data_IF_095452613908
#
_entry.id   IF_095452613908
#
_cell.length_a   1.000
_cell.length_b   1.000
_cell.length_c   1.000
_cell.angle_alpha   90.00
_cell.angle_beta   90.00
_cell.angle_gamma   90.00
#
_symmetry.space_group_name_H-M   'P 1'
#
loop_
_entity.id
_entity.type
_entity.pdbx_description
1 polymer ?
#
# COMPACT_ATOMS: atom_id res chain seq x y z
N UNK A 1 27.00 20.09 39.77
CA UNK A 1 27.03 20.51 38.24
C UNK A 1 26.17 19.94 37.53
N UNK A 2 24.86 20.60 36.85
CA UNK A 2 23.94 19.80 36.19
C UNK A 2 24.65 19.42 34.82
N UNK A 3 24.59 18.26 34.32
CA UNK A 3 24.41 18.10 33.06
C UNK A 3 23.72 17.91 32.21
N UNK A 4 23.09 19.13 31.15
CA UNK A 4 21.60 18.57 30.50
C UNK A 4 22.36 17.85 29.35
N UNK A 5 21.38 17.35 29.06
CA UNK A 5 21.11 16.19 27.69
C UNK A 5 20.06 16.45 26.83
N UNK A 6 20.81 17.40 26.04
CA UNK A 6 19.68 18.06 24.82
C UNK A 6 19.84 16.65 23.99
N UNK A 7 18.93 16.34 23.65
CA UNK A 7 18.65 14.93 22.59
C UNK A 7 18.19 15.43 21.34
N UNK A 8 18.94 15.74 19.81
CA UNK A 8 18.56 16.32 19.14
C UNK A 8 18.11 15.48 18.27
N UNK A 9 16.77 15.61 18.11
CA UNK A 9 15.65 14.39 17.42
C UNK A 9 15.97 15.63 15.70
N UNK A 10 16.81 14.79 15.17
CA UNK A 10 16.79 14.96 13.83
C UNK A 10 15.80 14.20 13.19
N UNK A 11 14.74 15.10 12.56
CA UNK A 11 13.49 14.77 11.92
C UNK A 11 14.01 14.03 10.59
N UNK A 12 14.26 12.74 10.18
CA UNK A 12 14.30 12.49 8.86
C UNK A 12 13.20 12.10 8.17
N UNK A 13 13.28 12.95 6.47
CA UNK A 13 11.90 13.29 5.75
C UNK A 13 11.90 11.87 5.06
N UNK A 14 11.22 11.01 5.90
CA UNK A 14 11.07 10.01 4.46
C UNK A 14 10.65 10.66 3.13
N UNK A 15 11.15 10.84 2.27
CA UNK A 15 10.28 10.07 0.56
C UNK A 15 10.16 9.29 0.14
N UNK A 16 8.32 9.19 0.34
CA UNK A 16 7.88 7.36 -0.33
C UNK A 16 8.30 7.55 -1.79
N UNK A 17 8.49 6.77 -2.61
CA UNK A 17 8.57 6.52 -3.64
C UNK A 17 6.81 7.00 -4.22
N UNK A 18 6.40 7.41 -4.87
CA UNK A 18 4.86 7.90 -5.55
C UNK A 18 4.86 6.70 -6.67
N UNK A 19 4.06 5.39 -6.01
CA UNK A 19 3.66 4.40 -7.15
C UNK A 19 1.87 5.01 -7.63
N UNK A 20 2.07 6.32 -7.19
CA UNK A 20 0.85 6.78 -7.58
C UNK A 20 0.76 8.21 -8.28
N UNK A 21 1.68 8.43 -9.25
CA UNK A 21 1.36 9.77 -10.36
C UNK A 21 1.80 9.03 -11.27
N UNK A 22 0.65 9.49 -12.14
CA UNK A 22 0.81 9.75 -13.92
C UNK A 22 2.22 9.47 -13.89
N UNK A 23 2.72 9.03 -15.16
CA UNK A 23 3.59 9.70 -15.51
C UNK A 23 3.24 10.74 -17.01
N UNK A 24 4.10 11.64 -16.29
CA UNK A 24 4.00 12.65 -17.29
C UNK A 24 4.57 12.60 -18.85
N UNK A 25 4.40 12.16 -19.84
CA UNK A 25 4.66 12.11 -20.83
C UNK A 25 5.00 13.84 -21.45
N UNK A 26 5.78 13.84 -21.48
CA UNK A 26 6.30 14.97 -22.21
C UNK A 26 6.65 14.78 -23.66
N UNK A 27 5.37 14.69 -24.62
CA UNK A 27 5.69 14.90 -25.86
C UNK A 27 6.16 15.78 -26.26
N UNK A 28 7.43 16.35 -27.00
CA UNK A 28 7.37 17.85 -27.08
C UNK A 28 5.93 18.09 -28.47
N UNK A 29 5.54 19.71 -28.53
CA UNK A 29 5.37 20.50 -29.10
C UNK A 29 3.68 19.81 -30.14
N UNK A 30 3.13 20.19 -29.86
CA UNK A 30 2.17 20.84 -30.57
C UNK A 30 1.00 21.67 -29.89
N UNK A 31 0.67 23.56 -29.78
CA UNK A 31 -0.16 24.03 -29.23
C UNK A 31 -1.30 23.74 -29.84
N UNK A 32 -2.13 23.23 -28.80
CA UNK A 32 -3.56 23.68 -28.76
C UNK A 32 -4.54 23.94 -27.65
N UNK A 33 -5.02 24.78 -27.57
CA UNK A 33 -5.66 25.20 -26.40
C UNK A 33 -7.04 24.30 -26.34
N UNK A 34 -6.81 23.70 -24.63
CA UNK A 34 -7.72 23.29 -24.23
C UNK A 34 -7.28 23.73 -22.65
N UNK A 35 -8.18 24.20 -21.94
CA UNK A 35 -8.48 24.75 -20.81
C UNK A 35 -7.78 23.74 -19.40
N UNK A 36 -7.31 24.19 -18.90
CA UNK A 36 -6.26 24.22 -17.65
C UNK A 36 -7.42 23.61 -16.86
N UNK A 37 -8.34 22.37 -17.03
CA UNK A 37 -9.24 22.01 -15.65
C UNK A 37 -8.19 21.48 -14.74
N UNK A 38 -7.77 22.53 -13.97
CA UNK A 38 -6.57 21.85 -12.74
C UNK A 38 -6.78 20.32 -12.50
N UNK A 39 -6.62 19.85 -12.27
CA UNK A 39 -5.89 18.20 -11.80
C UNK A 39 -6.33 17.98 -10.20
N UNK A 40 -7.58 18.11 -10.12
CA UNK A 40 -8.16 18.07 -8.80
C UNK A 40 -8.06 16.52 -8.28
N UNK A 41 -7.33 16.18 -6.96
CA UNK A 41 -7.41 15.01 -7.02
C UNK A 41 -8.21 14.28 -6.48
N UNK A 42 -8.79 13.03 -6.85
CA UNK A 42 -10.35 12.30 -6.49
C UNK A 42 -10.57 12.42 -4.52
N UNK A 43 -11.87 12.63 -4.32
CA UNK A 43 -11.40 12.17 -3.17
C UNK A 43 -11.17 10.46 -2.80
N UNK A 44 -10.54 10.24 -1.64
CA UNK A 44 -9.91 9.14 -1.43
C UNK A 44 -10.99 8.07 -0.97
N UNK A 45 -11.12 7.31 -1.01
CA UNK A 45 -12.85 6.37 -0.89
C UNK A 45 -12.02 5.72 0.61
N UNK A 46 -13.30 5.96 1.81
CA UNK A 46 -13.72 5.56 2.65
C UNK A 46 -13.73 4.17 2.84
N UNK A 47 -13.23 3.21 3.36
CA UNK A 47 -14.13 1.70 3.25
C UNK A 47 -14.44 1.90 4.80
N UNK A 48 -16.14 1.49 4.48
CA UNK A 48 -16.82 0.95 5.48
C UNK A 48 -16.11 -0.60 6.64
N UNK A 49 -15.90 -0.24 8.01
CA UNK A 49 -15.17 -0.67 8.84
C UNK A 49 -16.69 -1.87 9.53
N UNK A 50 -16.77 -3.07 9.42
CA UNK A 50 -17.64 -4.16 10.11
C UNK A 50 -17.60 -3.85 11.58
N UNK A 51 -18.76 -4.23 12.05
CA UNK A 51 -18.81 -4.66 13.56
C UNK A 51 -17.79 -5.34 14.18
N UNK A 52 -16.96 -5.46 14.54
CA UNK A 52 -16.12 -6.10 15.61
C UNK A 52 -14.95 -5.55 15.08
N UNK A 53 -13.97 -5.11 14.08
CA UNK A 53 -13.06 -4.38 13.92
C UNK A 53 -12.61 -3.41 14.52
N UNK A 54 -13.32 -2.49 15.06
CA UNK A 54 -13.31 -1.05 15.85
C UNK A 54 -11.87 -0.97 16.34
N UNK A 55 -11.19 -1.78 17.49
CA UNK A 55 -10.46 -1.50 17.64
C UNK A 55 -9.23 -2.13 17.02
N UNK A 56 -8.83 -2.69 15.94
CA UNK A 56 -8.03 -2.65 14.39
C UNK A 56 -8.26 -1.59 14.07
N UNK A 57 -9.19 -1.16 13.74
CA UNK A 57 -9.34 -0.10 13.04
C UNK A 57 -9.47 1.57 13.60
N UNK A 58 -8.93 1.63 15.08
CA UNK A 58 -8.74 2.51 15.62
C UNK A 58 -7.29 2.42 15.25
N UNK A 59 -6.54 1.07 15.93
CA UNK A 59 -5.09 0.92 15.67
C UNK A 59 -4.40 1.49 14.29
N UNK A 60 -5.24 0.97 12.87
CA UNK A 60 -4.90 1.36 11.44
C UNK A 60 -4.88 3.01 11.52
N UNK A 61 -5.76 3.62 12.57
CA UNK A 61 -5.90 5.06 11.97
C UNK A 61 -4.93 5.97 13.04
N UNK A 62 -4.12 4.91 14.21
CA UNK A 62 -3.07 4.92 15.09
C UNK A 62 -2.12 5.34 14.09
N UNK A 63 -1.64 4.48 12.77
CA UNK A 63 -0.85 4.52 11.95
C UNK A 63 -0.57 5.94 12.09
N UNK A 64 0.90 6.50 12.33
CA UNK A 64 1.19 7.86 12.03
C UNK A 64 2.87 8.05 11.27
N UNK A 65 3.03 8.79 11.05
CA UNK A 65 4.44 9.61 10.72
C UNK A 65 4.92 8.71 9.30
N UNK A 66 4.23 8.94 8.37
CA UNK A 66 4.89 9.35 6.99
C UNK A 66 4.00 10.67 6.15
N UNK A 67 5.47 11.75 6.33
CA UNK A 67 4.94 13.07 6.41
C UNK A 67 4.43 13.02 4.33
N UNK A 68 3.13 13.50 4.10
CA UNK A 68 2.95 13.28 2.84
C UNK A 68 2.00 12.12 2.38
N UNK A 69 2.24 11.10 3.41
CA UNK A 69 1.62 9.97 2.51
C UNK A 69 -0.17 9.91 2.08
N UNK A 70 -0.49 10.61 3.78
CA UNK A 70 -1.88 10.32 3.38
C UNK A 70 -2.14 9.47 4.47
N UNK A 71 -4.06 9.53 4.75
CA UNK A 71 -4.48 8.75 5.99
C UNK A 71 -4.54 7.52 5.99
N UNK A 72 -4.13 6.40 7.44
CA UNK A 72 -4.84 5.25 7.15
C UNK A 72 -6.25 4.67 7.46
N UNK A 73 -6.62 3.94 6.76
CA UNK A 73 -7.87 3.49 6.69
C UNK A 73 -7.92 1.82 6.67
N UNK A 74 -8.43 1.18 7.57
CA UNK A 74 -8.98 -0.31 7.95
C UNK A 74 -9.74 -0.44 6.63
N UNK A 75 -9.91 -1.64 5.49
CA UNK A 75 -10.70 -2.51 4.65
C UNK A 75 -10.46 -3.73 5.24
N UNK A 76 -11.48 -4.56 5.75
CA UNK A 76 -11.77 -5.76 6.05
C UNK A 76 -12.35 -6.32 4.22
N UNK A 77 -12.61 -7.33 3.96
CA UNK A 77 -13.00 -8.24 2.79
C UNK A 77 -12.53 -9.30 2.46
N UNK A 78 -13.05 -9.52 1.39
CA UNK A 78 -12.61 -10.79 0.25
C UNK A 78 -12.38 -10.54 -0.74
N UNK A 79 -11.14 -11.26 -0.95
CA UNK A 79 -10.16 -11.81 -1.90
C UNK A 79 -10.80 -11.79 -3.62
N UNK A 80 -11.18 -11.69 -4.28
CA UNK A 80 -11.75 -11.94 -5.62
C UNK A 80 -10.76 -12.23 -6.51
N UNK A 81 -9.38 -11.78 -6.82
CA UNK A 81 -8.48 -12.29 -7.93
C UNK A 81 -7.59 -12.49 -7.50
N UNK A 82 -6.56 -13.76 -8.33
CA UNK A 82 -5.38 -14.19 -7.82
C UNK A 82 -4.69 -12.70 -8.07
N UNK A 83 -3.34 -12.99 -7.30
CA UNK A 83 -2.42 -11.83 -6.88
C UNK A 83 -1.34 -12.00 -8.62
N UNK A 84 -0.82 -11.11 -8.90
CA UNK A 84 -0.50 -10.19 -10.19
C UNK A 84 0.83 -9.57 -9.82
N UNK A 85 1.86 -10.05 -10.44
CA UNK A 85 2.87 -9.49 -10.18
C UNK A 85 3.11 -8.26 -11.18
N UNK A 86 3.22 -7.09 -10.59
CA UNK A 86 4.34 -6.07 -11.06
C UNK A 86 5.47 -5.41 -11.26
N UNK A 87 5.59 -5.26 -12.55
CA UNK A 87 7.31 -4.69 -12.49
C UNK A 87 7.39 -3.19 -11.64
N UNK A 88 8.44 -3.21 -11.00
CA UNK A 88 8.79 -1.72 -10.36
C UNK A 88 10.04 -0.98 -10.94
N UNK A 89 10.36 -0.01 -9.95
CA UNK A 89 11.48 0.67 -10.50
C UNK A 89 12.52 -0.09 -9.02
N UNK A 90 14.03 0.45 -9.73
CA UNK A 90 14.69 0.05 -8.94
C UNK A 90 15.37 1.25 -8.11
N UNK A 91 15.93 0.59 -6.97
CA UNK A 91 16.32 1.30 -5.57
C UNK A 91 17.56 0.64 -5.18
N UNK A 92 18.56 0.85 -5.30
CA UNK A 92 20.10 0.54 -4.87
C UNK A 92 20.01 -0.69 -5.32
N UNK A 93 19.63 -0.92 -6.65
CA UNK A 93 19.92 -1.82 -7.56
C UNK A 93 18.77 -3.59 -6.92
N UNK A 94 17.96 -3.02 -6.26
CA UNK A 94 16.32 -3.89 -5.54
C UNK A 94 15.37 -3.29 -6.49
N UNK A 95 14.56 -4.26 -7.04
CA UNK A 95 13.17 -3.65 -7.88
C UNK A 95 12.60 -3.78 -6.64
N UNK A 96 11.59 -2.70 -6.30
CA UNK A 96 10.52 -2.41 -5.78
C UNK A 96 9.40 -2.54 -6.79
N UNK A 97 8.97 -4.25 -6.69
CA UNK A 97 8.08 -4.57 -7.44
C UNK A 97 6.49 -4.49 -6.65
N UNK A 98 5.50 -5.11 -7.71
CA UNK A 98 4.46 -4.82 -6.44
C UNK A 98 3.24 -6.13 -6.96
N UNK A 99 2.12 -6.41 -5.80
CA UNK A 99 1.83 -7.49 -6.59
C UNK A 99 0.06 -6.68 -5.97
N UNK A 100 -0.59 -7.17 -7.41
CA UNK A 100 -2.02 -6.15 -7.68
C UNK A 100 -2.75 -7.68 -7.07
N UNK A 101 -3.60 -7.28 -6.41
CA UNK A 101 -5.14 -8.00 -6.12
C UNK A 101 -6.19 -7.34 -5.90
N UNK A 102 -7.91 -7.71 -6.54
CA UNK A 102 -8.69 -7.12 -5.78
C UNK A 102 -9.15 -7.73 -3.99
N UNK A 103 -9.77 -6.84 -3.54
CA UNK A 103 -10.83 -6.70 -2.27
C UNK A 103 -11.99 -6.56 -2.80
N UNK A 104 -12.67 -7.32 -2.31
CA UNK A 104 -13.95 -6.89 -1.89
C UNK A 104 -14.38 -6.62 -0.87
N UNK A 105 -15.00 -5.20 -0.28
CA UNK A 105 -15.47 -4.86 1.16
C UNK A 105 -16.19 -5.47 1.79
N UNK A 106 -16.41 -6.21 2.79
CA UNK A 106 -17.36 -7.23 3.64
C UNK A 106 -18.96 -6.18 3.94
N UNK A 107 -20.06 -6.91 2.93
CA UNK A 107 -21.37 -6.17 3.15
C UNK A 107 -21.37 -5.58 1.93
N UNK A 108 -20.57 -5.60 1.08
CA UNK A 108 -20.50 -4.99 -0.32
C UNK A 108 -20.83 -6.44 -1.52
N UNK A 109 -22.55 -5.85 -2.15
CA UNK A 109 -22.79 -6.46 -3.33
C UNK A 109 -22.10 -6.74 -4.47
N UNK A 110 -22.18 -5.18 -4.80
CA UNK A 110 -21.35 -4.72 -6.43
C UNK A 110 -20.26 -5.38 -7.03
N UNK A 111 -19.55 -6.06 -7.22
CA UNK A 111 -18.62 -6.88 -7.10
C UNK A 111 -17.75 -5.74 -8.10
N UNK A 112 -18.32 -4.64 -8.29
CA UNK A 112 -17.15 -3.54 -8.86
C UNK A 112 -16.77 -2.58 -8.56
N UNK A 113 -17.27 -2.53 -7.49
CA UNK A 113 -16.99 -1.59 -6.07
C UNK A 113 -15.59 -2.07 -5.05
N UNK A 114 -14.77 -3.31 -5.60
CA UNK A 114 -13.61 -3.61 -5.76
C UNK A 114 -12.51 -2.30 -5.02
N UNK A 115 -11.45 -2.91 -4.00
CA UNK A 115 -10.48 -1.99 -4.17
C UNK A 115 -9.16 -2.58 -4.65
N UNK A 116 -8.17 -2.07 -5.78
CA UNK A 116 -7.07 -3.06 -6.08
C UNK A 116 -5.92 -2.35 -4.91
N UNK A 117 -5.72 -3.08 -4.82
CA UNK A 117 -4.31 -4.16 -3.48
C UNK A 117 -3.15 -4.04 -3.99
N UNK A 118 -2.44 -2.06 -3.84
CA UNK A 118 -0.85 -2.63 -4.27
C UNK A 118 -0.04 -3.11 -3.09
N UNK A 119 0.31 -4.49 -3.35
CA UNK A 119 1.52 -4.87 -1.90
C UNK A 119 3.08 -4.60 -2.25
N UNK A 120 3.74 -4.33 -1.81
CA UNK A 120 5.11 -4.16 -2.16
C UNK A 120 5.90 -5.12 -1.80
N UNK A 121 6.73 -6.07 -3.21
CA UNK A 121 6.82 -7.75 -2.77
C UNK A 121 8.12 -7.81 -2.09
N UNK A 122 9.00 -6.16 -1.85
CA UNK A 122 9.75 -6.43 -0.99
C UNK A 122 9.69 -6.54 0.51
N UNK A 123 9.02 -6.35 0.96
CA UNK A 123 8.30 -6.64 2.52
C UNK A 123 7.34 -7.71 2.40
N UNK A 124 7.53 -8.72 1.58
CA UNK A 124 7.16 -10.31 1.42
C UNK A 124 8.22 -10.91 2.00
N UNK A 125 8.20 -11.99 2.67
CA UNK A 125 9.31 -12.83 3.42
C UNK A 125 10.01 -13.80 2.36
N UNK A 126 9.14 -13.64 1.03
CA UNK A 126 9.62 -15.18 0.23
C UNK A 126 9.86 -14.14 -1.57
N UNK A 127 10.27 -12.79 -0.84
CA UNK A 127 11.08 -12.51 -2.19
C UNK A 127 12.46 -12.37 -2.48
N UNK A 128 12.64 -11.97 -3.71
CA UNK A 128 13.87 -12.79 -4.01
C UNK A 128 14.61 -11.81 -4.84
N UNK A 129 15.57 -10.81 -4.44
CA UNK A 129 16.26 -9.74 -5.44
C UNK A 129 16.39 -10.31 -6.71
N UNK A 130 16.62 -11.43 -6.75
CA UNK A 130 17.48 -12.07 -8.24
C UNK A 130 16.29 -12.32 -9.19
N UNK A 131 14.71 -12.16 -8.90
CA UNK A 131 13.68 -12.21 -9.25
C UNK A 131 13.74 -13.14 -10.36
N UNK A 132 14.08 -14.41 -10.13
CA UNK A 132 14.30 -15.34 -11.70
C UNK A 132 13.56 -15.85 -12.26
N UNK A 133 11.78 -15.09 -11.98
CA UNK A 133 10.78 -15.85 -12.42
C UNK A 133 9.54 -14.29 -12.78
N UNK A 134 9.98 -13.42 -11.64
CA UNK A 134 9.20 -12.00 -12.13
C UNK A 134 8.24 -12.51 -11.27
N UNK A 135 7.69 -13.44 -10.45
CA UNK A 135 6.63 -13.73 -9.42
C UNK A 135 6.45 -13.31 -8.62
N UNK A 136 4.81 -13.61 -8.13
CA UNK A 136 4.07 -12.71 -6.50
C UNK A 136 5.44 -13.62 -6.04
N UNK A 137 5.92 -12.82 -4.66
CA UNK A 137 6.31 -13.99 -3.29
C UNK A 137 5.27 -14.70 -2.58
N UNK A 138 5.56 -15.63 -2.14
CA UNK A 138 5.03 -16.53 -1.08
C UNK A 138 5.46 -15.05 0.56
N UNK A 139 4.16 -15.06 1.39
CA UNK A 139 2.86 -15.63 1.71
C UNK A 139 1.70 -15.10 0.50
N UNK A 140 1.95 -13.93 -0.05
CA UNK A 140 1.36 -13.00 -1.02
C UNK A 140 0.98 -13.89 -1.96
N UNK A 141 1.22 -14.86 -2.46
CA UNK A 141 1.14 -16.37 -3.98
C UNK A 141 0.09 -16.79 -3.73
N UNK A 142 -0.47 -16.71 -2.32
CA UNK A 142 -1.14 -17.85 -1.30
C UNK A 142 -2.36 -17.57 -1.37
N UNK A 143 -2.71 -16.40 -1.72
CA UNK A 143 -4.00 -15.51 -1.50
C UNK A 143 -4.54 -15.68 -2.54
N UNK A 144 -5.81 -16.03 -2.74
CA UNK A 144 -6.76 -16.80 -3.56
C UNK A 144 -8.05 -16.20 -3.45
N UNK A 145 -9.33 -15.75 -4.59
CA UNK A 145 -10.15 -15.82 -4.20
C UNK A 145 -11.41 -16.74 -3.13
N UNK A 146 -11.92 -15.76 -2.29
CA UNK A 146 -12.61 -16.17 -1.33
C UNK A 146 -11.77 -15.85 0.02
N UNK A 147 -10.63 -15.77 0.21
CA UNK A 147 -10.08 -15.65 1.17
C UNK A 147 -10.16 -14.53 2.13
N UNK A 148 -10.81 -13.95 3.25
CA UNK A 148 -10.61 -13.03 3.57
C UNK A 148 -9.77 -12.38 4.76
N UNK A 149 -9.86 -10.94 4.38
CA UNK A 149 -8.78 -10.38 4.96
C UNK A 149 -9.04 -8.95 5.32
N UNK A 150 -7.79 -8.16 6.37
CA UNK A 150 -7.93 -7.21 6.76
C UNK A 150 -6.74 -6.26 6.58
N UNK A 151 -6.91 -5.13 5.67
CA UNK A 151 -5.76 -4.94 5.53
C UNK A 151 -5.74 -2.45 6.00
N UNK A 152 -4.73 -2.87 6.53
CA UNK A 152 -4.38 -1.70 7.14
C UNK A 152 -3.39 -0.90 5.76
N UNK A 153 -3.60 0.46 5.15
CA UNK A 153 -2.93 1.07 4.62
C UNK A 153 -3.30 1.93 4.19
N UNK A 154 -2.96 3.03 3.15
CA UNK A 154 -3.59 4.15 2.56
C UNK A 154 -3.97 3.99 1.25
N UNK A 155 -5.90 4.49 1.22
CA UNK A 155 -6.86 4.83 -0.04
C UNK A 155 -5.73 5.46 -0.91
N UNK A 156 -6.28 5.06 -2.23
CA UNK A 156 -5.74 5.68 -3.84
C UNK A 156 -7.31 5.69 -4.72
N UNK A 157 -7.59 6.79 -4.79
CA UNK A 157 -8.41 6.86 -6.12
C UNK A 157 -7.74 7.28 -7.68
N UNK A 158 -8.01 6.28 -7.98
CA UNK A 158 -7.51 6.56 -10.22
C UNK A 158 -8.82 6.65 -10.88
N UNK A 159 -8.10 7.55 -11.41
CA UNK A 159 -9.40 7.74 -12.55
C UNK A 159 -8.40 7.12 -14.32
N UNK A 160 -8.63 5.78 -14.83
CA UNK A 160 -8.37 5.42 -15.82
C UNK A 160 -8.39 6.89 -17.15
N UNK A 161 -7.40 7.38 -17.53
CA UNK A 161 -7.32 8.06 -18.69
C UNK A 161 -7.38 8.06 -19.71
N UNK A 162 -8.34 6.38 -20.29
CA UNK A 162 -8.95 6.38 -21.28
C UNK A 162 -10.48 5.67 -21.42
N UNK A 163 -10.71 5.34 -20.37
CA UNK A 163 -12.16 4.92 -20.01
C UNK A 163 -12.80 6.15 -19.22
N UNK A 164 -12.18 6.68 -18.30
CA UNK A 164 -12.51 7.48 -17.59
C UNK A 164 -13.19 6.94 -16.05
N UNK A 165 -13.01 6.10 -16.06
CA UNK A 165 -13.72 5.13 -14.73
C UNK A 165 -12.84 5.47 -13.69
N UNK A 166 -13.19 5.40 -12.48
CA UNK A 166 -12.44 5.49 -11.23
C UNK A 166 -12.86 4.30 -10.70
N UNK A 167 -11.21 3.54 -10.02
CA UNK A 167 -11.14 2.89 -9.39
C UNK A 167 -10.51 2.99 -8.26
N UNK A 168 -11.06 2.71 -7.03
CA UNK A 168 -10.53 2.99 -5.46
C UNK A 168 -9.34 1.56 -5.22
N UNK A 169 -8.71 1.89 -4.81
CA UNK A 169 -7.35 0.96 -4.21
C UNK A 169 -6.78 1.66 -2.86
N UNK A 170 -5.66 0.45 -2.06
CA UNK A 170 -4.72 0.93 -1.11
C UNK A 170 -4.35 0.27 -1.57
N UNK A 171 -3.32 1.25 -0.82
CA UNK A 171 -1.20 0.37 -0.96
C UNK A 171 -0.22 1.21 0.41
N UNK A 172 0.55 0.69 0.58
CA UNK A 172 0.93 0.87 1.83
C UNK A 172 0.80 -0.32 3.33
N UNK A 173 0.51 -1.14 2.48
CA UNK A 173 -0.30 -2.61 3.12
C UNK A 173 1.31 -3.17 3.90
N UNK A 174 2.15 -2.34 4.18
CA UNK A 174 3.60 -2.86 4.21
C UNK A 174 3.59 -2.09 5.72
N UNK A 175 5.16 -2.43 6.60
CA UNK A 175 5.62 -1.83 7.91
C UNK A 175 6.39 -1.01 7.18
N UNK A 176 6.48 0.09 8.05
CA UNK A 176 7.84 1.29 7.46
C UNK A 176 8.85 1.14 8.76
N UNK A 177 8.68 0.44 9.46
CA UNK A 177 9.97 0.03 10.79
C UNK A 177 10.09 -0.90 11.47
N UNK A 178 10.60 -1.18 12.07
CA UNK A 178 11.28 -3.18 12.70
C UNK A 178 10.07 -3.03 13.72
N UNK A 179 9.49 -2.03 14.67
CA UNK A 179 9.03 -2.13 15.77
C UNK A 179 7.63 -2.18 15.47
N UNK A 180 7.23 -2.04 13.71
CA UNK A 180 5.50 -2.02 13.55
C UNK A 180 5.12 -1.24 14.18
N UNK A 181 5.84 -0.06 14.35
CA UNK A 181 4.70 1.03 15.00
C UNK A 181 3.92 2.32 13.79
N UNK A 182 4.55 2.35 12.54
CA UNK A 182 4.63 3.22 11.32
C UNK A 182 4.06 2.05 10.29
N UNK A 183 3.50 2.51 9.39
CA UNK A 183 2.87 1.55 8.07
C UNK A 183 2.08 0.87 8.18
N UNK A 184 1.60 -0.12 7.36
CA UNK A 184 0.45 -0.52 7.13
C UNK A 184 0.45 -2.47 7.66
N UNK A 185 -0.74 -2.87 7.46
CA UNK A 185 -0.69 -4.56 6.86
C UNK A 185 -1.47 -4.83 6.50
N UNK A 186 -0.94 -6.50 6.17
CA UNK A 186 -2.05 -7.22 5.11
C UNK A 186 -2.09 -8.78 6.11
N UNK A 187 -3.35 -8.79 6.47
CA UNK A 187 -3.81 -10.00 7.50
C UNK A 187 -4.54 -10.96 6.74
N UNK A 188 -4.77 -12.10 7.16
CA UNK A 188 -5.49 -13.11 6.84
C UNK A 188 -6.50 -13.43 7.96
N UNK A 189 -7.96 -13.20 7.66
CA UNK A 189 -8.97 -13.58 8.77
C UNK A 189 -9.27 -15.01 8.59
N UNK A 190 -8.57 -16.44 9.88
CA UNK A 190 -8.81 -17.04 9.91
C UNK A 190 -10.23 -17.76 10.21
N UNK A 191 -11.27 -18.90 9.48
CA UNK A 191 -12.17 -19.40 9.96
C UNK A 191 -12.78 -19.14 11.18
N UNK A 192 -11.77 -19.47 12.27
CA UNK A 192 -12.08 -19.21 13.56
C UNK A 192 -11.99 -17.53 13.64
N UNK A 193 -11.59 -16.61 13.42
CA UNK A 193 -11.97 -14.97 13.01
C UNK A 193 -10.18 -15.02 13.86
N UNK A 194 -9.43 -15.69 13.71
CA UNK A 194 -8.26 -15.64 14.44
C UNK A 194 -7.28 -14.73 12.90
N UNK A 195 -6.60 -13.85 13.23
CA UNK A 195 -5.42 -12.86 12.28
C UNK A 195 -4.47 -14.05 12.21
N UNK A 196 -4.01 -14.01 11.04
CA UNK A 196 -2.72 -14.44 10.72
C UNK A 196 -1.63 -13.25 11.25
N UNK A 197 -0.38 -13.50 10.88
CA UNK A 197 0.75 -12.48 10.93
C UNK A 197 0.67 -11.60 10.03
N UNK A 198 1.27 -10.66 10.08
CA UNK A 198 1.19 -9.44 8.51
C UNK A 198 1.95 -10.10 7.56
N UNK A 199 1.42 -10.41 6.86
CA UNK A 199 2.24 -10.74 5.16
C UNK A 199 2.98 -9.79 4.22
N UNK A 200 3.07 -8.27 4.82
CA UNK A 200 3.98 -8.10 4.14
C UNK A 200 5.10 -7.32 5.70
N UNK A 201 5.33 -7.98 6.36
CA UNK A 201 6.35 -7.65 7.60
C UNK A 201 7.70 -8.04 7.50
N UNK A 202 8.47 -8.19 6.20
CA UNK A 202 10.15 -8.64 5.83
C UNK A 202 10.57 -7.35 6.63
N UNK A 203 11.98 -7.62 6.85
CA UNK A 203 12.49 -6.34 7.83
C UNK A 203 13.90 -5.67 6.63
N UNK A 204 14.20 -7.58 5.91
CA UNK A 204 15.26 -6.85 5.41
C UNK A 204 15.91 -6.26 4.14
N UNK A 205 14.64 -5.94 3.67
CA UNK A 205 14.73 -4.43 2.97
C UNK A 205 14.86 -3.26 3.26
N UNK A 206 14.53 -2.44 5.00
CA UNK A 206 14.19 -1.56 5.30
C UNK A 206 15.46 -0.02 4.81
N UNK A 207 16.57 -1.04 5.32
CA UNK A 207 17.61 -0.29 4.51
C UNK A 207 17.41 0.61 3.43
N UNK A 208 16.90 0.42 2.14
CA UNK A 208 16.64 0.89 1.09
C UNK A 208 16.13 2.69 1.26
N UNK A 209 15.52 2.75 2.47
CA UNK A 209 15.12 3.95 3.01
C UNK A 209 15.78 4.76 4.34
N UNK A 210 17.18 3.88 4.75
CA UNK A 210 18.13 4.34 5.51
C UNK A 210 19.39 5.32 4.81
N UNK A 211 18.99 6.69 5.52
CA UNK A 211 20.32 7.18 5.10
C UNK A 211 21.79 6.91 5.35
N UNK A 212 22.15 6.05 5.90
CA UNK A 212 23.59 5.65 5.97
C UNK A 212 23.79 4.36 4.52
N UNK A 213 24.70 4.76 3.96
CA UNK A 213 25.93 3.96 3.51
C UNK A 213 26.94 3.91 4.04
#
# INVERSE_FOLDING_TARGET
>A
MKKLLMIMSTLVTLSACNSGAGQQYKQNGYSDNITAIASQSLPQPVPNVPSGFESDNSLCQARTDMVDSGKFYLLVGTVLSSPIYKDGINQKNVELSHTHFHVLPLGESNPQNYYDVAADNVFTSGYDQAQPNKSVPAPLSNLVSGTTVELCGITYADKSPQTGVVSNGIHWVHIANQQMTEGGWIKIINSDGSLSDNLENNTEYLYLWSSDN
#
